data_IF_369676153315
#
_entry.id   IF_369676153315
#
_cell.length_a   1.000
_cell.length_b   1.000
_cell.length_c   1.000
_cell.angle_alpha   90.00
_cell.angle_beta   90.00
_cell.angle_gamma   90.00
#
_symmetry.space_group_name_H-M   'P 1'
#
loop_
_entity.id
_entity.type
_entity.pdbx_description
1 polymer ?
#
# COMPACT_ATOMS: atom_id res chain seq x y z
N UNK A 1 -11.58 9.74 -9.73
CA UNK A 1 -10.81 11.23 -10.14
C UNK A 1 -10.03 10.98 -8.89
N UNK A 2 -10.69 11.81 -7.67
CA UNK A 2 -10.47 12.80 -6.69
C UNK A 2 -8.98 12.03 -6.50
N UNK A 3 -9.28 11.03 -6.44
CA UNK A 3 -8.12 9.73 -5.52
C UNK A 3 -6.68 9.60 -6.48
N UNK A 4 -7.02 9.90 -7.65
CA UNK A 4 -5.82 10.17 -8.62
C UNK A 4 -5.05 11.37 -9.15
N UNK A 5 -5.81 12.64 -8.85
CA UNK A 5 -5.43 13.99 -8.59
C UNK A 5 -5.70 14.37 -10.25
N UNK A 6 -7.12 13.94 -10.65
CA UNK A 6 -7.81 14.11 -12.30
C UNK A 6 -8.50 15.11 -12.20
N UNK A 7 -8.42 16.22 -12.62
CA UNK A 7 -9.98 16.89 -12.69
C UNK A 7 -10.39 16.19 -13.97
N UNK A 8 -11.75 16.71 -13.94
CA UNK A 8 -13.04 16.57 -14.78
C UNK A 8 -12.57 17.07 -15.85
N UNK A 9 -12.68 15.81 -17.29
CA UNK A 9 -12.50 16.23 -18.30
C UNK A 9 -13.04 17.19 -18.91
N UNK A 10 -14.64 17.22 -18.94
CA UNK A 10 -15.46 17.96 -18.58
C UNK A 10 -16.19 18.97 -17.79
N UNK A 11 -16.86 20.06 -18.24
CA UNK A 11 -17.42 20.92 -17.67
C UNK A 11 -19.54 20.88 -17.39
N UNK A 12 -20.05 20.03 -18.15
CA UNK A 12 -21.42 19.51 -17.76
C UNK A 12 -21.81 19.13 -17.26
N UNK A 13 -22.77 19.66 -16.73
CA UNK A 13 -23.49 18.91 -15.26
C UNK A 13 -24.70 18.25 -15.29
N UNK A 14 -25.00 18.49 -16.70
CA UNK A 14 -26.50 17.79 -17.40
C UNK A 14 -26.30 16.92 -18.95
N UNK A 15 -27.06 16.84 -19.35
CA UNK A 15 -26.97 16.45 -21.20
C UNK A 15 -27.68 17.63 -21.37
N UNK A 16 -28.16 18.33 -20.70
CA UNK A 16 -28.59 19.45 -21.53
C UNK A 16 -27.62 20.80 -22.00
N UNK A 17 -26.99 20.57 -20.67
CA UNK A 17 -25.38 21.39 -20.54
C UNK A 17 -24.82 20.80 -22.39
N UNK A 18 -24.52 20.08 -21.93
CA UNK A 18 -23.87 18.94 -23.46
C UNK A 18 -24.54 18.96 -24.73
N UNK A 19 -25.97 19.38 -24.56
CA UNK A 19 -26.66 19.18 -25.65
C UNK A 19 -26.69 21.14 -26.64
N UNK A 20 -26.47 22.19 -25.89
CA UNK A 20 -26.54 23.40 -26.16
C UNK A 20 -25.30 23.56 -26.99
N UNK A 21 -23.75 23.08 -25.64
CA UNK A 21 -22.30 23.50 -26.36
C UNK A 21 -22.33 22.57 -27.44
N UNK A 22 -22.78 21.40 -27.99
CA UNK A 22 -22.65 20.58 -29.29
C UNK A 22 -23.56 21.88 -30.38
N UNK A 23 -24.58 22.12 -29.91
CA UNK A 23 -25.44 22.66 -31.16
C UNK A 23 -24.22 23.97 -31.24
N UNK A 24 -23.89 24.79 -30.20
CA UNK A 24 -22.85 25.98 -30.28
C UNK A 24 -21.58 25.93 -31.10
N UNK A 25 -21.17 24.61 -31.33
CA UNK A 25 -20.17 24.45 -31.74
C UNK A 25 -20.40 23.42 -33.34
N UNK A 26 -21.10 24.01 -33.53
CA UNK A 26 -21.87 23.47 -35.19
C UNK A 26 -21.49 21.68 -35.21
N UNK A 27 -21.41 20.66 -34.22
CA UNK A 27 -21.56 19.06 -34.19
C UNK A 27 -22.78 18.81 -34.52
N UNK A 28 -23.23 19.02 -36.00
CA UNK A 28 -24.40 18.78 -35.72
C UNK A 28 -24.15 16.93 -36.97
N UNK A 29 -23.24 16.23 -36.79
CA UNK A 29 -23.43 14.71 -37.57
C UNK A 29 -22.66 14.21 -36.41
N UNK A 30 -23.49 12.67 -36.26
CA UNK A 30 -22.65 11.89 -35.28
C UNK A 30 -20.65 11.68 -35.11
N UNK A 31 -20.43 11.66 -36.19
CA UNK A 31 -19.08 11.75 -36.43
C UNK A 31 -18.18 12.75 -35.73
N UNK A 32 -18.93 14.05 -36.43
CA UNK A 32 -18.42 15.35 -35.73
C UNK A 32 -18.20 15.56 -33.85
N UNK A 33 -19.70 14.69 -33.52
CA UNK A 33 -19.52 14.63 -32.02
C UNK A 33 -18.86 13.76 -31.45
N UNK A 34 -18.30 12.39 -31.48
CA UNK A 34 -17.63 11.43 -31.86
C UNK A 34 -16.44 11.83 -31.80
N UNK A 35 -16.21 12.48 -32.75
CA UNK A 35 -14.53 12.90 -32.78
C UNK A 35 -14.31 14.36 -31.49
N UNK A 36 -15.41 14.91 -31.56
CA UNK A 36 -15.04 16.07 -30.42
C UNK A 36 -15.01 14.99 -28.71
N UNK A 37 -15.97 14.38 -28.79
CA UNK A 37 -15.58 13.13 -27.14
C UNK A 37 -14.41 12.51 -27.07
N UNK A 38 -14.19 11.85 -28.41
CA UNK A 38 -12.53 11.03 -28.56
C UNK A 38 -11.45 12.09 -28.21
N UNK A 39 -11.53 13.52 -28.59
CA UNK A 39 -10.81 14.24 -28.61
C UNK A 39 -10.53 15.33 -26.64
N UNK A 40 -11.56 15.17 -26.42
CA UNK A 40 -11.43 15.61 -24.85
C UNK A 40 -10.72 14.39 -24.23
N UNK A 41 -11.56 13.32 -24.17
CA UNK A 41 -11.00 11.81 -23.62
C UNK A 41 -9.25 11.67 -23.95
N UNK A 42 -9.21 11.83 -25.17
CA UNK A 42 -7.85 11.56 -25.57
C UNK A 42 -6.16 11.62 -24.56
N UNK A 43 -6.57 12.58 -23.69
CA UNK A 43 -5.80 13.15 -23.15
C UNK A 43 -5.75 12.18 -21.56
N UNK A 44 -7.00 12.20 -20.67
CA UNK A 44 -7.19 11.61 -20.16
C UNK A 44 -6.90 10.04 -20.37
N UNK A 45 -6.72 9.25 -21.15
CA UNK A 45 -6.71 7.91 -21.65
C UNK A 45 -5.42 7.59 -21.84
N UNK A 46 -4.56 8.81 -22.45
CA UNK A 46 -2.98 8.73 -22.62
C UNK A 46 -2.55 8.97 -21.53
N UNK A 47 -2.79 9.55 -20.28
CA UNK A 47 -2.44 10.07 -19.09
C UNK A 47 -2.25 8.79 -18.04
N UNK A 48 -3.34 7.84 -18.00
CA UNK A 48 -4.26 6.59 -17.60
C UNK A 48 -2.92 5.49 -18.33
N UNK A 49 -3.01 5.34 -19.86
CA UNK A 49 -2.26 4.44 -20.60
C UNK A 49 -1.03 4.18 -20.15
N UNK A 50 0.24 5.82 -20.25
CA UNK A 50 1.13 6.09 -19.84
C UNK A 50 1.40 5.54 -18.17
N UNK A 51 0.19 5.73 -17.69
CA UNK A 51 0.28 5.36 -15.83
C UNK A 51 0.30 4.14 -15.49
N UNK A 52 -0.63 2.78 -16.53
CA UNK A 52 -0.73 1.89 -16.47
C UNK A 52 0.99 1.16 -16.53
N UNK A 53 1.68 1.69 -17.59
CA UNK A 53 2.75 1.36 -18.02
C UNK A 53 3.65 1.14 -17.14
N UNK A 54 3.56 2.16 -16.01
CA UNK A 54 4.84 2.80 -15.18
C UNK A 54 4.10 1.88 -13.67
N UNK A 55 2.68 1.30 -13.72
CA UNK A 55 2.26 1.29 -12.14
C UNK A 55 2.90 0.12 -12.22
N UNK A 56 3.58 0.00 -11.26
CA UNK A 56 3.92 -1.64 -10.79
C UNK A 56 2.74 -1.68 -9.86
N UNK A 57 2.35 -3.30 -9.73
CA UNK A 57 0.99 -3.72 -9.63
C UNK A 57 0.88 -3.75 -7.76
N UNK A 58 1.22 -2.43 -6.92
CA UNK A 58 1.31 -2.54 -5.72
C UNK A 58 0.16 -2.96 -5.27
N UNK A 59 -0.05 -3.52 -4.04
CA UNK A 59 -1.09 -3.75 -3.04
C UNK A 59 -1.88 -3.11 -2.97
N UNK A 60 -3.19 -2.90 -3.05
CA UNK A 60 -4.00 -1.87 -2.57
C UNK A 60 -3.86 -1.95 -0.87
N UNK A 61 -3.33 -1.04 -0.28
CA UNK A 61 -3.70 -0.68 0.75
C UNK A 61 -4.97 -0.04 1.87
N UNK A 62 -5.14 -0.59 2.43
CA UNK A 62 -6.98 -0.17 2.99
C UNK A 62 -5.95 0.38 4.50
N UNK A 63 -6.71 1.34 5.22
CA UNK A 63 -6.47 1.70 6.15
C UNK A 63 -6.57 0.98 7.26
N UNK A 64 -5.71 0.91 8.17
CA UNK A 64 -5.98 -0.11 9.72
C UNK A 64 -6.95 0.74 10.57
N UNK A 65 -6.41 2.20 11.04
CA UNK A 65 -7.19 2.85 11.79
C UNK A 65 -6.23 3.12 12.90
N UNK A 66 -4.48 2.63 12.93
CA UNK A 66 -3.79 3.29 13.58
C UNK A 66 -3.10 4.14 12.91
N UNK A 67 -3.31 5.20 12.98
CA UNK A 67 -2.93 6.39 12.54
C UNK A 67 -1.20 6.29 11.96
N UNK A 68 -0.12 6.25 12.84
CA UNK A 68 0.99 5.59 12.16
C UNK A 68 1.09 4.97 11.78
N UNK A 69 0.87 3.81 12.11
CA UNK A 69 0.85 2.67 10.78
C UNK A 69 0.28 2.84 9.46
N UNK A 70 -0.48 3.58 9.31
CA UNK A 70 -1.38 4.15 8.13
C UNK A 70 -0.57 5.17 7.39
N UNK A 71 0.37 5.99 7.84
CA UNK A 71 1.17 7.32 7.65
C UNK A 71 2.23 6.38 7.43
N UNK A 72 2.79 5.30 8.42
CA UNK A 72 3.92 4.51 7.74
C UNK A 72 4.16 3.76 6.54
N UNK A 73 3.06 3.08 6.24
CA UNK A 73 2.83 2.05 4.64
C UNK A 73 2.50 3.41 3.72
N UNK A 74 1.74 4.71 3.29
CA UNK A 74 2.09 5.53 2.68
C UNK A 74 3.07 6.34 2.45
N UNK A 75 3.79 6.54 3.72
CA UNK A 75 5.57 6.86 3.04
C UNK A 75 6.24 5.81 2.56
N UNK A 76 6.16 4.32 2.99
CA UNK A 76 7.02 3.35 2.27
C UNK A 76 6.49 3.72 0.71
N UNK A 77 5.13 3.49 0.52
CA UNK A 77 4.08 3.41 -1.23
C UNK A 77 5.25 4.80 -1.69
N UNK A 78 5.48 6.06 -0.98
CA UNK A 78 5.89 7.15 -1.50
C UNK A 78 7.33 6.95 -1.75
N UNK A 79 8.04 6.67 -1.07
CA UNK A 79 9.48 5.96 -1.55
C UNK A 79 9.54 4.57 -2.37
N UNK A 80 8.92 4.06 -2.33
CA UNK A 80 9.18 2.97 -3.70
C UNK A 80 8.09 3.34 -5.23
N UNK A 81 7.65 4.44 -5.09
CA UNK A 81 7.19 4.94 -6.48
C UNK A 81 8.33 5.86 -6.99
N UNK A 82 9.00 6.78 -5.75
CA UNK A 82 9.98 7.24 -6.56
C UNK A 82 11.61 7.14 -6.50
N UNK A 83 11.45 5.65 -6.17
CA UNK A 83 12.88 4.49 -6.49
C UNK A 83 13.09 4.36 -7.58
N UNK A 84 14.44 4.86 -7.69
CA UNK A 84 15.80 4.71 -9.20
C UNK A 84 16.41 4.06 -9.05
N UNK A 85 17.36 3.66 -7.53
CA UNK A 85 18.53 3.78 -7.45
C UNK A 85 18.76 2.67 -6.29
N UNK A 86 20.08 1.87 -6.39
CA UNK A 86 20.05 1.11 -5.32
C UNK A 86 19.72 1.53 -3.58
N UNK A 87 20.30 2.90 -3.77
CA UNK A 87 19.86 3.46 -2.47
C UNK A 87 18.42 4.01 -2.08
N UNK A 88 17.58 3.99 -2.93
CA UNK A 88 16.50 4.21 -3.10
C UNK A 88 15.67 2.79 -2.41
N UNK A 89 15.88 1.74 -3.15
CA UNK A 89 15.59 0.36 -2.86
C UNK A 89 15.72 0.02 -1.22
N UNK A 90 16.89 0.25 -0.81
CA UNK A 90 17.26 0.30 0.31
C UNK A 90 16.61 0.90 1.54
N UNK A 91 16.32 1.72 0.93
CA UNK A 91 15.08 3.10 1.38
C UNK A 91 14.13 2.42 1.98
N UNK A 92 12.77 1.51 1.01
CA UNK A 92 12.08 0.85 0.77
C UNK A 92 12.00 -0.18 1.99
N UNK A 93 13.35 -0.73 2.06
CA UNK A 93 13.71 -2.07 2.87
C UNK A 93 13.83 -1.01 4.82
N UNK A 94 14.40 -0.40 4.97
CA UNK A 94 14.14 0.62 5.84
C UNK A 94 12.93 1.21 6.56
N UNK A 95 12.24 1.73 5.74
CA UNK A 95 11.05 1.82 5.95
C UNK A 95 9.70 1.16 6.31
N UNK A 96 9.79 -0.38 5.41
CA UNK A 96 9.63 -2.01 6.13
C UNK A 96 9.82 -2.20 7.26
N UNK A 97 10.85 -2.06 7.43
CA UNK A 97 11.50 -2.09 9.22
C UNK A 97 10.79 -1.78 10.42
N UNK A 98 10.55 -0.36 9.72
CA UNK A 98 10.05 0.97 10.83
C UNK A 98 8.74 0.86 10.86
N UNK A 99 7.78 0.33 9.73
CA UNK A 99 6.30 -0.01 9.58
C UNK A 99 6.21 -1.30 10.41
N UNK A 100 6.99 -2.29 10.61
CA UNK A 100 6.55 -3.30 11.53
C UNK A 100 6.80 -3.17 12.63
N UNK A 101 8.06 -2.14 13.09
CA UNK A 101 8.53 -2.06 14.48
C UNK A 101 7.06 -1.48 14.73
N UNK A 102 6.30 -0.02 14.59
CA UNK A 102 5.48 0.90 14.82
C UNK A 102 4.05 0.00 14.92
N UNK A 103 3.66 -0.94 13.83
CA UNK A 103 2.53 -1.72 14.04
C UNK A 103 2.43 -2.91 14.81
N UNK A 104 3.96 -3.69 15.62
CA UNK A 104 4.14 -4.70 16.83
C UNK A 104 3.79 -3.42 17.61
N UNK A 105 4.19 -2.44 17.94
CA UNK A 105 3.77 -1.47 18.91
C UNK A 105 2.43 -1.23 19.15
N UNK A 106 1.91 -0.84 18.03
CA UNK A 106 0.63 -0.82 17.88
C UNK A 106 -0.42 -2.14 18.53
N UNK A 107 0.08 -3.04 18.43
CA UNK A 107 -0.87 -4.13 19.03
C UNK A 107 -0.37 -5.08 20.11
N UNK A 108 1.06 -4.80 20.30
CA UNK A 108 1.62 -5.34 21.34
C UNK A 108 1.11 -4.91 22.75
N UNK A 109 0.42 -5.50 23.62
CA UNK A 109 0.73 -5.74 25.46
C UNK A 109 1.96 -6.25 25.99
N UNK A 110 2.63 -5.92 26.91
CA UNK A 110 3.52 -6.62 27.28
C UNK A 110 2.96 -7.55 28.69
N UNK A 111 2.12 -6.84 29.14
CA UNK A 111 0.54 -8.03 30.33
C UNK A 111 0.00 -8.61 29.98
N UNK A 112 -0.67 -8.38 28.48
CA UNK A 112 -1.42 -9.86 27.63
C UNK A 112 -0.70 -10.48 26.69
N UNK A 113 0.41 -10.27 26.41
CA UNK A 113 1.14 -11.10 25.36
C UNK A 113 2.51 -11.62 25.56
N UNK A 114 2.29 -12.40 26.77
CA UNK A 114 3.42 -13.59 26.84
C UNK A 114 4.56 -13.94 25.79
N UNK A 115 5.64 -13.37 26.14
CA UNK A 115 6.92 -13.83 25.26
C UNK A 115 6.61 -15.70 24.99
N UNK A 116 7.07 -16.16 23.72
CA UNK A 116 6.89 -16.99 23.19
C UNK A 116 7.84 -18.25 23.90
N UNK A 117 9.55 -17.81 23.56
CA UNK A 117 10.12 -18.41 24.16
C UNK A 117 10.95 -17.71 25.27
N UNK A 118 10.52 -17.29 25.92
CA UNK A 118 10.67 -16.70 27.70
C UNK A 118 11.27 -15.52 27.82
N UNK A 119 12.24 -14.85 26.20
CA UNK A 119 12.87 -14.20 26.27
C UNK A 119 12.42 -12.59 26.36
N UNK A 120 12.73 -11.71 27.38
CA UNK A 120 12.37 -10.34 27.85
C UNK A 120 12.15 -9.83 25.71
N UNK A 121 11.44 -9.13 25.90
CA UNK A 121 11.18 -8.51 24.63
C UNK A 121 11.60 -7.13 24.81
N UNK A 122 11.92 -6.79 23.59
CA UNK A 122 12.36 -5.59 23.54
C UNK A 122 11.55 -4.53 22.80
N UNK A 123 11.80 -2.86 22.75
CA UNK A 123 11.03 -1.71 22.35
C UNK A 123 10.61 -2.26 20.54
N UNK A 124 11.77 -2.76 20.09
CA UNK A 124 11.85 -2.75 18.73
C UNK A 124 12.36 -4.08 18.27
N UNK A 125 11.46 -5.09 18.86
CA UNK A 125 11.98 -6.42 18.80
C UNK A 125 10.34 -7.09 17.77
N UNK A 126 10.02 -6.33 17.11
CA UNK A 126 9.38 -6.34 15.99
C UNK A 126 8.62 -8.09 16.14
N UNK A 127 9.82 -8.96 15.38
CA UNK A 127 9.61 -10.21 15.42
C UNK A 127 8.91 -10.79 16.95
N UNK A 128 9.69 -10.75 18.08
CA UNK A 128 8.91 -11.44 19.03
C UNK A 128 7.52 -10.93 19.50
N UNK A 129 7.14 -9.57 18.82
CA UNK A 129 6.47 -8.54 19.88
C UNK A 129 5.29 -9.01 18.71
N UNK A 130 5.51 -9.26 17.81
CA UNK A 130 4.03 -9.55 16.39
C UNK A 130 4.23 -11.10 16.42
N UNK A 131 4.79 -12.22 16.94
CA UNK A 131 5.04 -13.40 17.60
C UNK A 131 3.99 -13.87 18.52
N UNK A 132 4.19 -13.15 19.50
CA UNK A 132 3.80 -13.46 20.91
C UNK A 132 2.43 -12.52 20.65
N UNK A 133 1.69 -11.52 19.62
CA UNK A 133 0.60 -11.27 19.55
C UNK A 133 -0.40 -12.13 18.51
N UNK A 134 0.15 -12.56 18.22
CA UNK A 134 -0.42 -14.00 16.89
C UNK A 134 -0.67 -15.15 17.62
N UNK A 135 0.14 -15.39 18.64
CA UNK A 135 -0.25 -16.62 19.60
C UNK A 135 -0.85 -16.36 20.04
N UNK A 136 -1.58 -15.03 20.82
CA UNK A 136 -2.47 -14.46 21.28
C UNK A 136 -3.95 -14.54 21.19
N UNK A 137 -3.79 -14.02 19.65
CA UNK A 137 -5.09 -14.04 19.01
C UNK A 137 -5.85 -15.25 18.33
N UNK A 138 -4.62 -16.28 18.00
CA UNK A 138 -5.08 -17.26 17.79
C UNK A 138 -4.80 -19.11 18.62
N UNK A 139 -4.73 -18.29 19.72
CA UNK A 139 -4.63 -19.64 21.03
C UNK A 139 -4.90 -21.28 20.71
N UNK A 140 -6.13 -20.82 19.84
CA UNK A 140 -7.33 -22.35 19.54
C UNK A 140 -6.72 -22.93 17.80
N UNK A 141 -5.95 -22.17 17.26
CA UNK A 141 -5.50 -22.36 16.19
C UNK A 141 -4.03 -22.74 15.56
N UNK A 142 -3.29 -23.68 14.62
CA UNK A 142 -2.55 -23.54 13.92
C UNK A 142 -1.96 -22.32 14.02
N UNK A 143 -1.29 -21.17 14.39
CA UNK A 143 -0.10 -20.10 13.89
C UNK A 143 0.68 -19.96 13.30
N UNK A 144 1.57 -21.27 13.02
CA UNK A 144 2.83 -21.44 12.56
C UNK A 144 2.86 -20.63 11.43
N UNK A 145 2.08 -20.74 10.06
CA UNK A 145 2.19 -20.22 8.94
C UNK A 145 1.95 -18.55 9.38
N UNK A 146 1.41 -18.38 9.93
CA UNK A 146 1.31 -16.68 10.06
C UNK A 146 2.39 -15.95 10.90
N UNK A 147 3.17 -16.82 11.90
CA UNK A 147 4.11 -16.10 12.68
C UNK A 147 5.28 -16.40 11.84
N UNK A 148 5.34 -17.34 10.60
CA UNK A 148 6.45 -17.50 9.56
C UNK A 148 6.97 -16.79 8.64
N UNK A 149 5.34 -16.41 8.34
CA UNK A 149 5.16 -15.14 7.31
C UNK A 149 5.65 -13.81 7.54
N UNK A 150 4.82 -13.32 8.92
CA UNK A 150 5.47 -12.11 9.89
C UNK A 150 6.99 -11.69 9.93
N UNK A 151 7.56 -13.03 10.42
CA UNK A 151 8.89 -13.46 10.68
C UNK A 151 10.20 -12.63 9.09
N UNK A 152 9.50 -13.67 8.12
CA UNK A 152 10.45 -13.35 7.26
C UNK A 152 10.01 -12.22 6.28
N UNK A 153 8.71 -11.32 6.59
CA UNK A 153 8.54 -9.79 6.13
C UNK A 153 9.61 -9.19 6.36
N UNK A 154 9.98 -9.33 8.27
CA UNK A 154 10.30 -8.16 9.00
C UNK A 154 11.91 -9.08 8.54
N UNK A 155 12.32 -10.12 8.12
CA UNK A 155 13.71 -10.72 7.88
C UNK A 155 14.24 -9.76 6.38
N UNK A 156 13.64 -9.78 5.56
CA UNK A 156 12.77 -9.53 4.25
C UNK A 156 13.71 -7.75 4.39
N UNK A 157 12.59 -7.38 5.15
CA UNK A 157 13.18 -5.53 5.08
C UNK A 157 14.30 -4.90 5.75
N UNK A 158 15.15 -6.01 6.31
CA UNK A 158 16.18 -5.95 7.38
C UNK A 158 16.93 -6.22 6.10
N UNK A 159 17.18 -7.12 5.85
CA UNK A 159 17.84 -7.82 4.07
C UNK A 159 18.00 -6.75 3.48
N UNK A 160 16.87 -6.24 2.61
CA UNK A 160 16.74 -5.57 1.74
C UNK A 160 17.28 -3.90 2.02
N UNK A 161 17.28 -3.49 3.65
CA UNK A 161 17.66 -2.23 3.82
C UNK A 161 19.33 -2.26 3.85
N UNK A 162 20.30 -3.52 3.93
CA UNK A 162 21.99 -3.37 3.52
C UNK A 162 22.21 -4.15 2.83
N UNK A 163 21.22 -4.81 1.48
CA UNK A 163 21.71 -5.15 0.15
C UNK A 163 22.01 -4.20 -0.67
N UNK A 164 23.54 -4.31 -0.63
CA UNK A 164 24.02 -3.25 -1.53
C UNK A 164 23.99 -3.78 -3.54
N UNK A 165 23.35 -4.57 -3.84
CA UNK A 165 22.76 -4.80 -5.38
C UNK A 165 21.34 -4.92 -5.38
N UNK A 166 20.33 -4.38 -4.64
CA UNK A 166 18.93 -4.47 -4.37
C UNK A 166 18.59 -3.15 -5.51
N UNK A 167 17.42 -3.90 -5.50
CA UNK A 167 17.06 -4.02 -7.75
C UNK A 167 15.53 -3.37 -6.96
N UNK A 168 14.37 -2.87 -8.17
CA UNK A 168 13.16 -2.31 -7.74
C UNK A 168 12.48 -3.77 -7.55
N UNK A 169 12.71 -5.12 -8.23
CA UNK A 169 12.04 -6.41 -7.73
C UNK A 169 12.31 -6.57 -6.50
N UNK A 170 13.17 -6.63 -5.86
CA UNK A 170 13.32 -6.68 -3.87
C UNK A 170 12.86 -5.48 -3.22
N UNK A 171 12.04 -4.17 -3.92
CA UNK A 171 11.79 -3.43 -3.02
C UNK A 171 10.27 -3.38 -3.33
N UNK A 172 9.78 -3.94 -4.72
CA UNK A 172 8.77 -4.40 -4.17
C UNK A 172 8.16 -5.64 -3.39
N UNK A 173 8.81 -6.67 -3.47
CA UNK A 173 8.59 -7.66 -2.93
C UNK A 173 8.63 -7.27 -1.16
N UNK A 174 9.38 -6.75 -0.85
CA UNK A 174 9.43 -6.11 0.24
C UNK A 174 8.40 -5.48 0.64
N UNK A 175 7.51 -4.59 0.12
CA UNK A 175 6.54 -3.58 0.24
C UNK A 175 5.18 -4.61 0.31
N UNK A 176 5.52 -5.45 -0.66
CA UNK A 176 4.16 -6.31 -0.83
C UNK A 176 3.94 -7.07 0.43
N UNK A 177 5.19 -8.03 1.08
CA UNK A 177 5.55 -8.37 2.10
C UNK A 177 5.01 -7.85 3.57
N UNK A 178 5.39 -6.62 3.55
CA UNK A 178 5.32 -5.47 4.65
C UNK A 178 3.69 -5.68 4.97
N UNK A 179 3.02 -4.45 4.05
CA UNK A 179 1.53 -4.69 4.15
C UNK A 179 1.02 -5.84 3.56
N UNK A 180 1.17 -7.21 3.28
CA UNK A 180 0.37 -8.34 3.35
C UNK A 180 0.62 -8.45 5.33
N UNK A 181 1.51 -8.34 5.95
CA UNK A 181 1.36 -8.45 7.55
C UNK A 181 0.69 -7.49 8.04
N UNK A 182 0.76 -6.38 7.56
CA UNK A 182 0.06 -5.32 8.37
C UNK A 182 -1.38 -5.47 7.99
N UNK A 183 -1.85 -6.03 6.69
CA UNK A 183 -3.59 -6.14 6.71
C UNK A 183 -4.13 -7.94 7.85
N UNK A 184 -2.81 -8.88 8.00
CA UNK A 184 -2.88 -9.85 8.51
C UNK A 184 -3.09 -9.66 9.74
N UNK A 185 -2.44 -9.26 10.44
CA UNK A 185 -2.47 -8.61 12.05
C UNK A 185 -3.56 -7.64 12.09
N UNK A 186 -4.13 -6.39 11.05
CA UNK A 186 -5.33 -5.92 11.23
C UNK A 186 -6.72 -6.94 11.66
N UNK A 187 -6.60 -8.28 10.48
CA UNK A 187 -7.52 -8.82 10.53
C UNK A 187 -7.32 -9.88 11.48
N UNK A 188 -6.90 -9.84 12.26
CA UNK A 188 -6.42 -10.90 13.74
C UNK A 188 -7.34 -10.15 14.60
N UNK A 189 -6.45 -8.57 14.93
CA UNK A 189 -7.62 -7.26 15.70
C UNK A 189 -8.47 -7.57 15.39
N UNK A 190 -9.17 -7.14 14.18
CA UNK A 190 -10.57 -7.33 14.15
C UNK A 190 -11.64 -8.14 14.54
N UNK A 191 -11.09 -9.84 14.91
CA UNK A 191 -11.43 -10.81 15.23
C UNK A 191 -11.40 -11.38 16.64
N UNK A 192 -10.68 -10.29 17.46
CA UNK A 192 -10.50 -11.02 18.71
C UNK A 192 -10.72 -9.51 19.71
N UNK A 193 -11.24 -8.37 19.26
CA UNK A 193 -11.33 -7.28 20.11
C UNK A 193 -12.82 -7.56 19.62
#
# INVERSE_FOLDING_TARGET
MKQLGLEPVHRYNDLWDWYNDYKQRGLDTYQSRRAFIRDIYAPLIDTLENSEENTTTLLYYEPTGWDLVDDGANRMKEVLISAEKTLDYQSVGMYGRELLITLAQAVFDKAKHPSTDGTDIGAADSKRMLDAYIHYCMHKKSKEREVKFAKAAVDFSNELTHNRTATAMDAELCYNAVLSTVHIIRTLHKYND
#
